data_IF_689749702459
#
_entry.id   IF_689749702459
#
_cell.length_a   1.000
_cell.length_b   1.000
_cell.length_c   1.000
_cell.angle_alpha   90.00
_cell.angle_beta   90.00
_cell.angle_gamma   90.00
#
_symmetry.space_group_name_H-M   'P 1'
#
loop_
_entity.id
_entity.type
_entity.pdbx_description
1 polymer ?
#
# COMPACT_ATOMS: atom_id res chain seq x y z
N UNK A 1 0.07 0.15 -34.58
CA UNK A 1 0.56 1.24 -33.68
C UNK A 1 -0.03 1.57 -32.34
N UNK A 2 -1.13 0.82 -32.24
CA UNK A 2 -1.43 1.06 -30.50
C UNK A 2 -1.30 0.66 -30.06
N UNK A 3 -0.76 -1.00 -30.14
CA UNK A 3 0.15 -1.96 -29.27
C UNK A 3 1.46 -1.70 -28.82
N UNK A 4 2.23 -0.53 -29.36
CA UNK A 4 3.39 -0.21 -29.71
C UNK A 4 3.55 0.75 -28.49
N UNK A 5 2.64 1.94 -28.41
CA UNK A 5 2.05 2.86 -27.35
C UNK A 5 1.58 1.96 -25.90
N UNK A 6 0.52 1.12 -26.33
CA UNK A 6 0.49 -0.10 -24.61
C UNK A 6 1.86 -0.24 -24.22
N UNK A 7 2.78 -0.87 -25.06
CA UNK A 7 3.88 -1.56 -24.24
C UNK A 7 4.38 -0.35 -23.67
N UNK A 8 4.99 0.75 -24.41
CA UNK A 8 5.83 1.55 -23.70
C UNK A 8 4.81 2.43 -22.56
N UNK A 9 3.80 2.62 -22.32
CA UNK A 9 2.84 2.84 -21.40
C UNK A 9 3.43 2.16 -20.01
N UNK A 10 2.86 0.59 -20.41
CA UNK A 10 3.40 -0.46 -19.17
C UNK A 10 4.53 -0.38 -18.81
N UNK A 11 5.73 -0.22 -20.22
CA UNK A 11 7.09 -0.25 -19.32
C UNK A 11 7.57 1.06 -18.39
N UNK A 12 6.76 2.38 -18.86
CA UNK A 12 6.84 3.13 -18.18
C UNK A 12 6.19 3.02 -16.99
N UNK A 13 5.27 3.13 -16.45
CA UNK A 13 3.98 2.91 -15.47
C UNK A 13 4.91 1.50 -14.33
N UNK A 14 5.59 1.06 -14.69
CA UNK A 14 5.97 0.01 -13.77
C UNK A 14 7.47 0.63 -13.30
N UNK A 15 7.96 1.81 -13.71
CA UNK A 15 8.87 2.70 -12.71
C UNK A 15 8.74 2.76 -11.12
N UNK A 16 9.63 2.73 -10.50
CA UNK A 16 9.12 2.74 -8.70
C UNK A 16 8.96 4.28 -8.96
N UNK A 17 9.34 5.37 -9.07
CA UNK A 17 8.84 6.51 -8.91
C UNK A 17 7.51 7.35 -9.73
N UNK A 18 6.98 6.19 -10.04
CA UNK A 18 5.48 6.56 -10.37
C UNK A 18 4.34 5.89 -9.27
N UNK A 19 5.15 4.55 -8.36
CA UNK A 19 4.54 3.85 -7.45
C UNK A 19 4.89 5.38 -6.39
N UNK A 20 6.21 5.87 -6.20
CA UNK A 20 5.90 6.72 -4.83
C UNK A 20 5.37 8.06 -4.99
N UNK A 21 4.81 8.29 -6.69
CA UNK A 21 4.20 9.59 -6.47
C UNK A 21 2.68 9.30 -6.59
N UNK A 22 2.15 7.96 -6.57
CA UNK A 22 0.90 7.43 -6.41
C UNK A 22 0.44 7.42 -4.71
N UNK A 23 1.55 7.19 -3.87
CA UNK A 23 1.62 6.85 -2.20
C UNK A 23 1.92 7.69 -1.91
N UNK A 24 2.45 9.20 -2.11
CA UNK A 24 2.61 10.60 -1.91
C UNK A 24 1.60 11.10 -0.97
N UNK A 25 0.59 11.01 -1.67
CA UNK A 25 -1.08 11.81 -1.18
C UNK A 25 -1.47 10.91 -0.05
N UNK A 26 -1.53 9.76 -0.08
CA UNK A 26 -1.71 8.67 0.98
C UNK A 26 -0.79 8.79 2.20
N UNK A 27 0.66 9.17 2.12
CA UNK A 27 1.66 9.07 3.04
C UNK A 27 1.62 10.37 3.29
N UNK A 28 0.91 11.71 2.81
CA UNK A 28 0.77 12.64 3.56
C UNK A 28 -0.42 12.76 4.70
N UNK A 29 -1.86 12.61 4.10
CA UNK A 29 -2.77 11.85 4.97
C UNK A 29 -2.83 10.92 5.82
N UNK A 30 -1.85 10.26 6.07
CA UNK A 30 -1.58 9.22 7.14
C UNK A 30 -0.75 9.69 8.16
N UNK A 31 0.44 10.60 8.04
CA UNK A 31 1.56 10.73 9.08
C UNK A 31 0.38 12.05 9.16
N UNK A 32 -0.06 13.47 8.50
CA UNK A 32 -0.80 14.29 8.80
C UNK A 32 -1.86 14.11 9.65
N UNK A 33 -2.59 13.08 9.59
CA UNK A 33 -3.44 12.21 10.68
C UNK A 33 -3.27 12.11 12.33
N UNK A 34 -1.83 11.35 11.76
CA UNK A 34 -0.66 10.73 13.13
C UNK A 34 -0.57 12.32 13.57
N UNK A 35 -0.16 13.54 13.37
CA UNK A 35 -0.08 14.65 13.80
C UNK A 35 -0.95 15.42 14.80
N UNK A 36 -1.72 15.68 13.94
CA UNK A 36 -3.03 16.24 13.91
C UNK A 36 -3.85 15.36 15.41
N UNK A 37 -3.56 13.84 15.40
CA UNK A 37 -4.48 13.44 16.18
C UNK A 37 -3.89 12.80 17.68
N UNK A 38 -2.28 13.41 17.58
CA UNK A 38 -1.38 13.39 18.49
C UNK A 38 -1.03 11.82 18.73
N UNK A 39 -1.63 10.29 17.63
CA UNK A 39 -1.10 9.01 18.05
C UNK A 39 0.07 8.38 17.46
N UNK A 40 0.84 7.49 18.63
CA UNK A 40 2.26 6.89 17.90
C UNK A 40 1.55 6.22 16.09
N UNK A 41 0.69 5.52 16.15
CA UNK A 41 0.29 4.58 15.43
C UNK A 41 -1.31 4.80 15.21
N UNK A 42 -1.31 4.42 13.79
CA UNK A 42 -2.88 4.49 13.66
C UNK A 42 -3.56 3.07 12.96
N UNK A 43 -2.77 2.88 12.18
CA UNK A 43 -2.82 1.06 11.21
C UNK A 43 -1.81 0.11 11.91
N UNK A 44 -2.55 -0.97 12.01
CA UNK A 44 -1.98 -2.20 12.51
C UNK A 44 -0.16 -2.93 12.34
N UNK A 45 -0.06 -2.48 10.29
CA UNK A 45 0.90 -3.00 10.02
C UNK A 45 1.98 -1.64 10.70
N UNK A 46 1.73 -0.33 10.99
CA UNK A 46 2.84 0.45 11.16
C UNK A 46 3.19 0.57 12.58
N UNK A 47 1.74 -0.17 13.30
CA UNK A 47 2.23 -0.77 15.00
C UNK A 47 3.10 -1.86 14.60
N UNK A 48 3.23 -3.18 13.94
CA UNK A 48 4.29 -4.25 13.64
C UNK A 48 5.65 -3.63 13.55
N UNK A 49 5.85 -2.49 12.09
CA UNK A 49 7.16 -1.99 11.91
C UNK A 49 7.87 -1.26 13.54
N UNK A 50 7.01 -0.29 14.06
CA UNK A 50 7.12 0.30 14.97
C UNK A 50 7.99 -0.89 16.05
N UNK A 51 7.03 -1.88 16.55
CA UNK A 51 7.24 -2.60 17.49
C UNK A 51 8.61 -3.18 16.90
N UNK A 52 9.00 -3.68 16.01
CA UNK A 52 10.16 -4.33 15.30
C UNK A 52 11.43 -3.30 15.50
N UNK A 53 11.24 -2.18 15.28
CA UNK A 53 12.42 -1.24 15.68
C UNK A 53 12.21 -1.05 16.98
N UNK A 54 11.30 -1.04 17.61
CA UNK A 54 11.69 -0.73 19.40
C UNK A 54 12.54 -2.14 19.89
N UNK A 55 12.55 -3.12 18.87
CA UNK A 55 13.68 -4.18 19.68
C UNK A 55 15.27 -3.63 18.92
N UNK A 56 15.14 -2.71 18.05
CA UNK A 56 16.60 -1.66 18.07
C UNK A 56 16.84 -0.62 18.99
N UNK A 57 15.94 -0.18 19.79
CA UNK A 57 15.94 0.62 20.56
C UNK A 57 16.02 2.23 19.85
N UNK A 58 14.79 1.74 18.16
CA UNK A 58 14.46 2.97 17.68
C UNK A 58 13.35 3.29 18.14
N UNK A 59 12.96 4.96 18.78
CA UNK A 59 11.63 5.12 19.09
C UNK A 59 10.88 6.45 18.81
N UNK A 60 10.94 6.96 17.12
CA UNK A 60 10.91 7.44 17.01
C UNK A 60 9.27 7.50 15.83
N UNK A 61 8.55 8.65 16.30
CA UNK A 61 7.17 8.59 15.55
C UNK A 61 7.42 8.32 14.16
N UNK A 62 8.37 8.57 13.51
CA UNK A 62 8.34 8.83 11.95
C UNK A 62 9.46 7.55 11.81
N UNK A 63 9.77 6.56 12.55
CA UNK A 63 10.44 5.57 12.13
C UNK A 63 9.98 4.87 10.97
N UNK A 64 8.36 4.42 11.29
CA UNK A 64 8.07 3.65 9.82
C UNK A 64 7.85 4.37 8.51
N UNK A 65 7.88 5.89 9.15
CA UNK A 65 8.39 6.74 7.63
C UNK A 65 9.56 6.33 6.93
N UNK A 66 10.24 6.74 7.98
CA UNK A 66 11.88 6.16 7.57
C UNK A 66 12.02 4.59 6.85
N UNK A 67 11.40 3.76 6.97
CA UNK A 67 11.29 2.27 6.82
C UNK A 67 10.62 2.34 5.02
N UNK A 68 9.65 3.16 4.96
CA UNK A 68 8.88 2.74 3.54
C UNK A 68 9.55 3.75 2.99
N UNK A 69 10.24 5.03 3.22
CA UNK A 69 11.03 6.04 2.23
C UNK A 69 12.24 4.91 1.90
N UNK A 70 13.16 4.41 3.00
CA UNK A 70 14.21 3.55 2.47
C UNK A 70 14.34 2.56 1.30
N UNK A 71 12.85 1.82 1.71
CA UNK A 71 12.31 0.98 1.03
C UNK A 71 12.39 1.58 -0.55
N UNK A 72 11.38 2.27 -0.76
CA UNK A 72 11.07 2.88 -1.81
C UNK A 72 12.42 3.47 -2.54
N UNK A 73 13.53 4.28 -1.90
CA UNK A 73 14.98 4.78 -2.34
C UNK A 73 15.71 3.27 -2.90
N UNK A 74 15.43 2.26 -1.77
CA UNK A 74 16.13 1.01 -2.28
C UNK A 74 15.74 0.57 -3.92
N UNK A 75 14.62 0.10 -3.71
CA UNK A 75 14.22 -0.53 -4.82
C UNK A 75 14.65 0.55 -6.22
N UNK A 76 14.11 1.90 -6.07
CA UNK A 76 14.75 3.33 -7.30
C UNK A 76 15.92 2.93 -7.51
N UNK A 77 17.02 2.47 -6.43
CA UNK A 77 18.23 2.02 -7.16
C UNK A 77 18.70 0.71 -7.56
N UNK A 78 17.34 -0.20 -7.02
CA UNK A 78 17.63 -1.18 -7.62
C UNK A 78 17.45 -1.33 -9.01
N UNK A 79 16.13 -0.73 -9.48
CA UNK A 79 15.77 -0.29 -10.40
C UNK A 79 16.60 0.10 -11.77
N UNK A 80 17.43 0.51 -11.12
CA UNK A 80 18.29 1.46 -12.47
C UNK A 80 17.57 2.66 -13.13
N UNK A 81 16.09 3.17 -12.40
CA UNK A 81 15.18 3.75 -13.51
C UNK A 81 15.47 5.41 -13.42
N UNK A 82 14.64 5.97 -14.59
CA UNK A 82 14.85 7.73 -14.74
C UNK A 82 14.13 7.85 -14.04
N UNK A 83 14.78 9.38 -12.90
CA UNK A 83 13.91 10.12 -12.36
C UNK A 83 13.35 11.05 -12.41
N UNK A 84 12.61 10.56 -13.98
CA UNK A 84 12.26 11.73 -14.74
C UNK A 84 10.35 10.97 -14.74
N UNK A 85 9.76 12.00 -14.31
CA UNK A 85 8.01 11.63 -14.05
C UNK A 85 7.62 12.48 -15.63
N UNK A 86 6.59 11.70 -16.42
CA UNK A 86 6.08 12.28 -17.11
C UNK A 86 4.65 12.65 -16.37
N UNK A 87 3.90 14.27 -15.54
CA UNK A 87 2.82 14.58 -15.29
C UNK A 87 2.23 13.84 -16.41
N UNK A 88 1.40 13.84 -17.59
CA UNK A 88 0.49 13.31 -18.11
C UNK A 88 -0.01 11.71 -17.95
N UNK A 89 1.51 10.69 -17.74
CA UNK A 89 0.94 9.15 -17.25
C UNK A 89 0.38 9.46 -15.97
N UNK A 90 1.16 10.29 -15.05
CA UNK A 90 0.97 10.36 -13.79
C UNK A 90 -0.21 10.65 -13.46
N UNK A 91 -1.62 12.01 -14.67
CA UNK A 91 -2.55 11.75 -14.19
C UNK A 91 -3.52 10.70 -14.65
N UNK A 92 -2.93 10.31 -16.28
CA UNK A 92 -3.80 8.78 -16.51
C UNK A 92 -3.65 7.60 -15.44
N UNK A 93 -2.53 7.29 -14.89
CA UNK A 93 -2.70 6.45 -13.69
C UNK A 93 -3.32 6.95 -12.59
N UNK A 94 -3.23 7.91 -12.15
CA UNK A 94 -4.59 8.65 -11.14
C UNK A 94 -6.00 7.97 -11.10
N UNK A 95 -6.29 8.95 -12.64
CA UNK A 95 -7.64 8.38 -13.29
C UNK A 95 -8.11 6.71 -13.60
N UNK A 96 -7.23 5.61 -13.66
CA UNK A 96 -7.47 4.62 -13.83
C UNK A 96 -7.40 4.35 -12.46
N UNK A 97 -6.90 4.12 -11.69
CA UNK A 97 -6.88 3.76 -10.26
C UNK A 97 -8.36 4.33 -9.82
N UNK A 98 -8.63 5.44 -10.03
CA UNK A 98 -10.00 6.22 -9.48
C UNK A 98 -10.66 5.09 -10.43
N UNK A 99 -11.03 5.08 -11.14
CA UNK A 99 -12.02 4.34 -12.30
C UNK A 99 -11.89 2.61 -11.41
N UNK A 100 -11.06 2.00 -10.86
CA UNK A 100 -10.12 0.63 -10.54
C UNK A 100 -11.30 0.59 -9.25
N UNK A 101 -10.70 1.82 -8.09
CA UNK A 101 -11.37 2.14 -7.33
C UNK A 101 -12.96 2.53 -7.04
N UNK A 102 -13.29 2.99 -7.81
CA UNK A 102 -14.95 3.09 -7.89
C UNK A 102 -15.71 1.90 -8.63
N UNK A 103 -15.13 1.09 -9.26
CA UNK A 103 -15.59 -0.39 -9.61
C UNK A 103 -15.58 -0.84 -8.58
N UNK A 104 -14.20 -1.28 -7.75
CA UNK A 104 -14.40 -2.06 -6.59
C UNK A 104 -15.16 -1.74 -5.25
N UNK A 105 -15.71 -0.61 -5.45
CA UNK A 105 -16.63 -0.01 -4.57
C UNK A 105 -18.20 -0.06 -5.38
N UNK A 106 -18.47 -0.16 -5.98
CA UNK A 106 -19.46 -0.75 -6.68
C UNK A 106 -20.02 -2.47 -6.73
N UNK A 107 -18.74 -3.08 -7.12
CA UNK A 107 -19.14 -4.21 -6.88
C UNK A 107 -19.01 -5.00 -5.27
N UNK A 108 -17.82 -4.62 -4.64
CA UNK A 108 -18.05 -5.10 -2.81
C UNK A 108 -18.77 -4.38 -2.34
N UNK A 109 -19.12 -2.90 -2.15
CA UNK A 109 -19.49 -2.00 -1.49
C UNK A 109 -20.82 -2.47 -1.23
N UNK A 110 -21.59 -2.69 -2.62
CA UNK A 110 -23.06 -3.21 -2.54
C UNK A 110 -23.28 -4.54 -2.42
N UNK A 111 -22.24 -5.70 -2.04
CA UNK A 111 -22.26 -6.74 -1.71
C UNK A 111 -22.06 -6.71 0.24
N UNK A 112 -21.32 -5.33 0.66
CA UNK A 112 -21.20 -5.14 1.84
C UNK A 112 -22.56 -4.59 2.83
N UNK A 113 -23.67 -3.90 1.30
CA UNK A 113 -25.12 -4.26 2.72
C UNK A 113 -25.44 -4.93 2.75
N UNK A 114 -25.45 -6.17 2.32
CA UNK A 114 -25.96 -7.60 2.53
C UNK A 114 -25.43 -8.16 3.20
N UNK A 115 -24.03 -8.82 3.19
CA UNK A 115 -23.12 -9.37 4.14
C UNK A 115 -23.18 -8.16 5.38
N UNK A 116 -23.09 -6.91 5.95
CA UNK A 116 -23.29 -6.05 6.91
C UNK A 116 -24.65 -6.67 7.67
N UNK A 117 -25.91 -6.86 6.40
CA UNK A 117 -27.11 -6.68 7.19
C UNK A 117 -27.05 -8.61 8.16
N UNK A 118 -26.06 -9.54 7.68
CA UNK A 118 -25.64 -10.67 8.27
C UNK A 118 -24.86 -10.50 9.21
N UNK A 119 -24.18 -9.87 9.42
CA UNK A 119 -22.83 -10.04 10.20
C UNK A 119 -22.91 -8.84 11.41
N UNK A 120 -23.94 -8.20 11.54
CA UNK A 120 -24.76 -7.46 12.57
C UNK A 120 -25.35 -8.02 13.47
N UNK A 121 -26.15 -8.98 12.63
CA UNK A 121 -27.04 -10.27 13.25
C UNK A 121 -26.61 -11.25 14.49
N UNK A 122 -25.06 -11.30 13.55
CA UNK A 122 -23.90 -12.64 14.13
C UNK A 122 -23.52 -11.68 15.08
N UNK A 123 -23.01 -10.49 15.66
CA UNK A 123 -22.26 -9.81 16.29
C UNK A 123 -21.15 -9.68 16.07
N UNK A 124 -20.53 -9.56 14.85
CA UNK A 124 -19.05 -9.91 14.10
C UNK A 124 -19.33 -8.50 12.98
N UNK A 125 -19.38 -7.36 12.98
CA UNK A 125 -19.19 -6.46 12.10
C UNK A 125 -19.63 -4.73 12.53
N UNK A 126 -18.20 -4.26 13.14
CA UNK A 126 -18.21 -2.59 12.85
C UNK A 126 -16.52 -2.59 12.91
N UNK A 127 -16.04 -2.19 11.88
CA UNK A 127 -14.61 -2.06 12.06
C UNK A 127 -15.26 0.07 12.99
N UNK A 128 -14.19 0.47 13.72
CA UNK A 128 -14.09 1.45 14.65
C UNK A 128 -15.37 2.21 14.26
N UNK A 129 -16.11 2.48 14.59
CA UNK A 129 -16.88 3.71 13.87
C UNK A 129 -16.78 4.97 15.30
N UNK A 130 -15.68 5.55 14.51
CA UNK A 130 -15.79 6.52 15.61
C UNK A 130 -16.65 7.96 15.36
N UNK A 131 -17.45 8.42 15.44
CA UNK A 131 -18.29 8.99 15.34
C UNK A 131 -18.03 11.05 15.78
N UNK A 132 -18.49 11.53 14.25
CA UNK A 132 -18.07 13.00 14.78
C UNK A 132 -17.14 13.09 13.94
N UNK A 133 -16.78 14.44 13.75
CA UNK A 133 -15.57 14.64 12.39
C UNK A 133 -14.46 14.12 12.61
N UNK A 134 -13.77 14.10 13.95
CA UNK A 134 -12.39 13.57 14.34
C UNK A 134 -12.47 12.05 14.00
N UNK A 135 -13.45 11.08 13.95
CA UNK A 135 -13.78 10.00 13.88
C UNK A 135 -13.78 9.49 11.98
N UNK A 136 -13.86 10.43 11.63
CA UNK A 136 -13.62 10.53 10.15
C UNK A 136 -12.33 10.66 9.77
N UNK A 137 -12.01 11.25 10.29
CA UNK A 137 -10.15 11.34 10.28
C UNK A 137 -9.51 10.42 10.24
N UNK A 138 -10.04 9.99 11.75
CA UNK A 138 -8.82 8.16 12.00
C UNK A 138 -9.14 7.78 11.13
N UNK A 139 -10.58 7.58 10.76
CA UNK A 139 -10.77 6.33 10.01
C UNK A 139 -10.13 6.50 8.23
N UNK A 140 -10.33 7.55 8.22
CA UNK A 140 -9.52 8.01 6.64
C UNK A 140 -7.80 7.55 6.94
N UNK A 141 -7.37 8.41 8.14
CA UNK A 141 -5.75 8.01 8.28
C UNK A 141 -5.55 6.37 8.02
N UNK A 142 -6.70 5.60 8.90
CA UNK A 142 -6.56 4.43 9.29
C UNK A 142 -6.52 3.86 7.46
N UNK A 143 -7.77 4.05 6.94
CA UNK A 143 -7.50 3.06 5.81
C UNK A 143 -5.97 3.85 4.44
N UNK A 144 -5.96 4.92 4.63
CA UNK A 144 -4.29 5.19 4.14
C UNK A 144 -3.28 4.29 4.58
N UNK A 145 -3.04 4.62 5.65
CA UNK A 145 -2.09 3.43 6.14
C UNK A 145 -2.30 2.18 6.29
N UNK A 146 -3.94 1.37 6.21
CA UNK A 146 -4.00 0.37 5.76
C UNK A 146 -3.21 -0.14 4.27
N UNK A 147 -3.30 0.77 3.32
CA UNK A 147 -3.30 1.09 1.60
C UNK A 147 -1.69 0.78 1.51
N UNK A 148 -0.81 1.33 2.54
CA UNK A 148 0.48 2.02 2.57
C UNK A 148 1.45 0.38 3.05
N UNK A 149 0.98 0.88 4.40
CA UNK A 149 1.84 0.08 5.17
C UNK A 149 1.50 -1.86 5.17
N UNK A 150 0.60 -2.03 4.85
CA UNK A 150 0.20 -3.06 4.77
C UNK A 150 0.75 -3.76 3.38
N UNK A 151 0.46 -3.37 2.49
CA UNK A 151 1.72 -3.30 1.69
C UNK A 151 2.72 -4.11 1.47
N UNK A 152 3.10 -3.08 1.94
CA UNK A 152 4.86 -2.78 1.91
C UNK A 152 5.04 -4.33 3.04
N UNK A 153 4.98 -4.04 4.04
CA UNK A 153 4.94 -5.60 5.49
C UNK A 153 4.52 -6.72 4.69
N UNK A 154 3.14 -7.17 4.04
CA UNK A 154 2.55 -8.12 3.87
C UNK A 154 3.00 -8.53 2.49
N UNK A 155 3.08 -7.61 1.08
CA UNK A 155 3.01 -8.61 0.12
C UNK A 155 4.45 -8.17 -0.29
N UNK A 156 5.46 -6.51 -0.13
CA UNK A 156 6.83 -6.68 -0.03
C UNK A 156 7.39 -7.30 1.15
N UNK A 157 7.53 -7.09 2.20
CA UNK A 157 8.21 -8.19 2.85
C UNK A 157 8.13 -9.89 2.73
N UNK A 158 6.59 -9.65 3.63
CA UNK A 158 6.31 -10.93 3.88
C UNK A 158 6.12 -12.14 2.86
N UNK A 159 5.64 -11.85 1.65
CA UNK A 159 5.08 -12.76 0.94
C UNK A 159 6.58 -12.73 -0.42
N UNK A 160 7.22 -11.66 -0.70
CA UNK A 160 7.82 -11.44 -0.93
C UNK A 160 9.08 -12.92 -0.71
N UNK A 161 9.78 -12.33 0.85
CA UNK A 161 10.82 -13.23 1.34
C UNK A 161 10.21 -14.80 1.26
N UNK A 162 8.82 -14.98 1.44
CA UNK A 162 8.39 -16.45 1.30
C UNK A 162 8.58 -17.44 -0.06
N UNK A 163 8.28 -16.53 -1.29
CA UNK A 163 7.98 -16.78 -2.59
C UNK A 163 9.61 -16.89 -2.49
N UNK A 164 10.83 -16.03 -1.94
CA UNK A 164 12.53 -16.64 -2.46
C UNK A 164 12.31 -17.36 -1.39
N UNK A 165 12.23 -18.08 -0.42
CA UNK A 165 12.06 -19.22 0.57
C UNK A 165 11.99 -20.00 -0.28
N UNK A 166 10.61 -20.48 -0.84
CA UNK A 166 10.30 -21.30 -1.46
C UNK A 166 10.65 -21.92 -2.82
N UNK A 167 11.27 -20.51 -3.51
CA UNK A 167 11.91 -21.04 -5.16
C UNK A 167 13.25 -21.37 -4.43
N UNK A 168 14.03 -21.10 -3.69
CA UNK A 168 14.87 -21.82 -3.11
C UNK A 168 15.02 -23.16 -2.68
N UNK A 169 14.40 -23.83 -1.75
CA UNK A 169 14.28 -24.50 -1.23
C UNK A 169 13.29 -25.79 -1.71
N UNK A 170 12.59 -25.35 -2.43
CA UNK A 170 11.71 -26.16 -3.47
C UNK A 170 12.11 -26.58 -5.29
N UNK A 171 13.01 -25.72 -4.93
CA UNK A 171 13.96 -25.90 -6.18
C UNK A 171 13.41 -26.67 -7.35
N UNK A 172 12.49 -26.28 -8.25
CA UNK A 172 11.71 -26.66 -9.61
C UNK A 172 13.07 -26.60 -10.38
N UNK A 173 13.57 -27.88 -10.29
CA UNK A 173 14.92 -28.11 -11.63
C UNK A 173 14.23 -28.23 -12.56
N UNK A 174 14.30 -26.73 -13.20
CA UNK A 174 14.39 -26.58 -14.75
C UNK A 174 14.25 -27.94 -15.57
N UNK A 175 13.52 -28.33 -16.57
CA UNK A 175 13.65 -29.55 -17.25
C UNK A 175 15.04 -28.93 -18.05
N UNK A 176 15.81 -29.14 -18.34
CA UNK A 176 16.67 -28.86 -19.51
C UNK A 176 15.97 -28.81 -20.76
N UNK A 177 16.05 -27.90 -21.32
CA UNK A 177 15.71 -27.82 -22.49
C UNK A 177 16.31 -28.75 -23.80
N UNK A 178 15.79 -29.77 -24.41
CA UNK A 178 16.59 -30.47 -25.36
C UNK A 178 15.47 -29.72 -26.59
#
# INVERSE_FOLDING_TARGET
>A
MAFSKLRAYRKETKRPIYSAALILPFFLIYHGGILLLRATYINGADALIMRILGLFSVHTIFASALVLLLSFVFWQIRSKSSWKLQTSTLLLMYFESCLFAILLFLLLGWSSNYLASGAQAAGGGSGPRFRGMRGRLVETALYCGAGIYEELLFRGILLGSLILFFSKVLSLKKPAAA
#
